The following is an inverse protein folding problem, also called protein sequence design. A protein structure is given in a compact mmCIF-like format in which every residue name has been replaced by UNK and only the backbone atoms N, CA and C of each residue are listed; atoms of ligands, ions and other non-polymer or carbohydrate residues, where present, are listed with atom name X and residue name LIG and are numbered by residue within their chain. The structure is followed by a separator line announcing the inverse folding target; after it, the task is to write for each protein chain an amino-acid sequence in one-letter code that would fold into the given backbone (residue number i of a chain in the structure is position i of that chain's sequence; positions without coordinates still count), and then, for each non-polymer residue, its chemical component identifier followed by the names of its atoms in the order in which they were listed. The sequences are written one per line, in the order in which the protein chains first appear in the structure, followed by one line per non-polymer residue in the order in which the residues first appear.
data_IF_521564520978
#
_entry.id   IF_521564520978
#
_cell.length_a   1.000
_cell.length_b   1.000
_cell.length_c   1.000
_cell.angle_alpha   90.00
_cell.angle_beta   90.00
_cell.angle_gamma   90.00
#
_symmetry.space_group_name_H-M   'P 1'
#
loop_
_entity.id
_entity.type
_entity.pdbx_description
1 polymer ?
#
# COMPACT_ATOMS: atom_id res chain seq x y z
N UNK A 1 7.10 1.13 4.33
CA UNK A 1 8.04 1.69 3.65
C UNK A 1 8.97 1.48 4.83
N UNK A 2 10.34 0.82 4.89
CA UNK A 2 11.32 0.72 5.98
C UNK A 2 11.22 0.39 7.50
N UNK A 3 9.58 -0.89 7.21
CA UNK A 3 9.30 -1.02 8.62
C UNK A 3 10.16 -1.80 9.39
N UNK A 4 10.76 -2.33 9.02
CA UNK A 4 11.83 -3.12 9.82
C UNK A 4 12.82 -2.39 10.65
N UNK A 5 13.21 -0.69 9.98
CA UNK A 5 14.46 0.33 10.19
C UNK A 5 13.46 0.65 11.48
N UNK A 6 12.20 0.96 11.33
CA UNK A 6 11.29 1.36 12.43
C UNK A 6 11.21 0.78 13.72
N UNK A 7 11.60 -0.89 13.71
CA UNK A 7 11.17 -1.76 14.73
C UNK A 7 12.56 -1.40 15.43
N UNK A 8 13.35 -1.42 14.56
CA UNK A 8 15.47 -1.99 15.04
C UNK A 8 15.19 -0.63 15.47
N UNK A 9 15.18 0.70 15.18
CA UNK A 9 14.84 2.21 15.91
C UNK A 9 14.38 2.38 17.36
N UNK A 10 13.26 2.18 16.99
CA UNK A 10 11.84 2.21 18.59
C UNK A 10 11.09 1.03 19.03
N UNK A 11 11.74 -0.11 18.21
CA UNK A 11 11.42 -1.22 19.12
C UNK A 11 10.30 -1.53 18.46
N UNK A 12 9.55 -3.04 18.34
CA UNK A 12 8.41 -3.35 18.07
C UNK A 12 7.00 -3.11 18.93
N UNK A 13 6.88 -2.26 19.85
CA UNK A 13 5.34 -1.62 20.42
C UNK A 13 5.49 -0.19 19.75
N UNK A 14 6.21 0.18 19.24
CA UNK A 14 6.19 1.50 18.01
C UNK A 14 5.83 0.69 16.45
N UNK A 15 6.52 -0.07 15.97
CA UNK A 15 6.30 -0.62 14.95
C UNK A 15 4.72 -1.20 14.85
N UNK A 16 4.03 -1.38 16.35
CA UNK A 16 2.69 -1.73 16.63
C UNK A 16 1.78 -0.80 16.13
N UNK A 17 2.21 0.49 16.71
CA UNK A 17 1.78 2.03 16.77
C UNK A 17 1.69 2.43 15.26
N UNK A 18 2.88 1.88 14.50
CA UNK A 18 2.88 2.15 12.42
C UNK A 18 1.55 1.27 12.56
N UNK A 19 1.67 0.24 12.50
CA UNK A 19 0.33 -0.61 11.81
C UNK A 19 -0.74 -0.34 12.37
N UNK A 20 -1.10 -0.05 13.35
CA UNK A 20 -2.62 -0.07 13.70
C UNK A 20 -2.87 1.58 13.34
N UNK A 21 -2.00 2.90 13.08
CA UNK A 21 -2.04 4.03 12.35
C UNK A 21 -2.95 3.84 11.27
N UNK A 22 -1.63 2.94 10.05
CA UNK A 22 -2.39 2.91 9.30
C UNK A 22 -3.65 1.99 9.18
N UNK A 23 -3.87 0.97 9.93
CA UNK A 23 -5.44 0.25 9.73
C UNK A 23 -6.15 1.15 10.20
N UNK A 24 -5.99 1.80 10.65
CA UNK A 24 -7.84 3.31 11.24
C UNK A 24 -7.63 4.21 9.77
N UNK A 25 -6.35 4.36 9.09
CA UNK A 25 -6.27 5.14 7.86
C UNK A 25 -7.25 4.65 7.10
N UNK A 26 -6.76 3.39 6.88
CA UNK A 26 -7.55 2.75 5.68
C UNK A 26 -9.37 2.32 6.20
N UNK A 27 -9.65 1.98 7.54
CA UNK A 27 -10.98 2.24 7.79
C UNK A 27 -11.32 3.30 7.75
N UNK A 28 -10.99 4.14 8.35
CA UNK A 28 -11.87 5.74 8.92
C UNK A 28 -12.04 6.38 7.61
N UNK A 29 -11.11 7.28 6.66
CA UNK A 29 -11.71 8.08 5.48
C UNK A 29 -11.55 7.95 4.09
N UNK A 30 -11.12 6.60 4.03
CA UNK A 30 -10.48 6.31 2.70
C UNK A 30 -11.59 5.23 2.02
N UNK A 31 -11.69 4.61 2.87
CA UNK A 31 -12.71 2.93 2.23
C UNK A 31 -14.12 3.41 2.23
N UNK A 32 -15.04 2.67 1.19
CA UNK A 32 -16.32 2.52 1.29
C UNK A 32 -17.07 1.31 2.22
N UNK A 33 -18.02 1.53 2.29
CA UNK A 33 -18.36 0.44 2.95
C UNK A 33 -18.29 -1.21 2.81
N UNK A 34 -18.19 -0.76 1.13
CA UNK A 34 -17.89 -2.56 0.69
C UNK A 34 -16.96 -2.91 0.38
N UNK A 35 -15.54 -1.77 0.27
CA UNK A 35 -14.22 -1.67 0.07
C UNK A 35 -13.54 -3.09 1.43
N UNK A 36 -12.69 -4.01 0.56
CA UNK A 36 -12.27 -4.65 2.06
C UNK A 36 -10.70 -4.43 1.92
N UNK A 37 -10.22 -4.47 3.14
CA UNK A 37 -8.97 -4.25 3.54
C UNK A 37 -8.29 -5.39 4.74
N UNK A 38 -7.01 -5.92 4.26
CA UNK A 38 -6.82 -7.21 5.34
C UNK A 38 -4.83 -7.05 4.65
N UNK A 39 -5.06 -7.36 5.89
CA UNK A 39 -3.26 -7.42 6.71
C UNK A 39 -2.42 -9.16 6.08
N UNK A 40 -1.65 -8.81 4.87
CA UNK A 40 -1.14 -10.41 3.96
C UNK A 40 0.23 -10.74 4.89
N UNK A 41 0.31 -9.72 5.76
CA UNK A 41 1.56 -10.43 6.68
C UNK A 41 2.87 -9.37 6.83
N UNK A 42 3.31 -9.36 7.96
CA UNK A 42 4.55 -9.15 8.11
C UNK A 42 4.03 -7.51 7.95
N UNK A 43 4.75 -6.11 7.17
CA UNK A 43 4.21 -4.99 6.79
C UNK A 43 3.10 -5.01 5.23
N UNK A 44 3.01 -5.83 5.20
CA UNK A 44 2.15 -5.95 3.78
C UNK A 44 0.63 -5.75 4.69
N UNK A 45 -0.17 -4.95 3.52
CA UNK A 45 -1.70 -4.65 3.55
C UNK A 45 -2.02 -5.06 2.09
N UNK A 46 -3.65 -5.46 1.62
CA UNK A 46 -4.27 -5.79 0.33
C UNK A 46 -5.55 -5.02 0.85
N UNK A 47 -5.71 -4.19 -0.81
CA UNK A 47 -7.31 -3.43 -0.40
C UNK A 47 -8.19 -3.67 -1.40
N UNK A 48 -9.18 -4.23 -1.38
CA UNK A 48 -9.70 -4.49 -2.52
C UNK A 48 -10.92 -3.72 -2.89
N UNK A 49 -11.11 -2.74 -3.78
CA UNK A 49 -12.06 -1.95 -3.82
C UNK A 49 -13.39 -2.58 -5.21
N UNK A 50 -14.41 -3.08 -4.96
CA UNK A 50 -15.37 -3.51 -5.84
C UNK A 50 -16.05 -2.32 -6.66
N UNK A 51 -15.96 -2.34 -8.07
CA UNK A 51 -16.49 -1.16 -8.41
C UNK A 51 -15.87 -0.34 -9.04
N UNK A 52 -14.63 -0.35 -8.50
CA UNK A 52 -13.45 1.00 -8.89
C UNK A 52 -12.68 0.52 -10.34
N UNK A 53 -12.98 1.30 -10.78
CA UNK A 53 -11.62 1.93 -12.22
C UNK A 53 -10.10 1.70 -11.12
N UNK A 54 -9.49 1.71 -11.86
CA UNK A 54 -7.60 1.23 -12.26
C UNK A 54 -7.24 2.95 -11.73
N UNK A 55 -7.50 3.61 -12.51
CA UNK A 55 -7.31 5.24 -12.45
C UNK A 55 -8.00 5.47 -10.80
N UNK A 56 -8.95 5.44 -10.55
CA UNK A 56 -9.81 5.82 -9.26
C UNK A 56 -8.89 5.27 -8.17
N UNK A 57 -8.70 3.96 -8.31
CA UNK A 57 -7.87 2.98 -7.69
C UNK A 57 -6.58 3.94 -7.21
N UNK A 58 -5.94 4.29 -8.18
CA UNK A 58 -4.66 5.22 -7.73
C UNK A 58 -4.76 6.38 -7.33
N UNK A 59 -5.78 7.08 -8.03
CA UNK A 59 -5.73 8.35 -6.75
C UNK A 59 -6.40 8.51 -5.13
N UNK A 60 -6.63 7.03 -5.27
CA UNK A 60 -7.01 6.45 -3.85
C UNK A 60 -5.99 6.15 -2.89
N UNK A 61 -5.05 5.48 -3.76
CA UNK A 61 -3.78 5.44 -3.07
C UNK A 61 -3.23 6.46 -2.92
N UNK A 62 -2.81 7.38 -3.74
CA UNK A 62 -2.06 7.86 -3.47
C UNK A 62 -2.70 9.25 -3.01
N UNK A 63 -3.99 9.58 -2.05
CA UNK A 63 -4.20 10.18 -1.14
C UNK A 63 -3.95 9.16 0.35
N UNK A 64 -4.04 7.78 -0.02
CA UNK A 64 -3.42 7.21 1.56
C UNK A 64 -1.88 7.40 1.14
N UNK A 65 -1.68 7.41 0.71
CA UNK A 65 -0.03 7.61 0.60
C UNK A 65 0.64 8.91 1.27
N UNK A 66 -0.01 10.14 0.77
CA UNK A 66 0.13 11.10 0.91
C UNK A 66 -0.56 11.76 2.34
N UNK A 67 -0.91 11.02 3.14
CA UNK A 67 -2.00 11.31 4.69
C UNK A 67 -1.46 10.47 5.29
N UNK A 68 -0.29 9.05 4.74
CA UNK A 68 0.58 8.58 5.95
C UNK A 68 1.72 9.55 5.94
N UNK A 69 2.06 10.47 4.74
CA UNK A 69 3.42 10.94 4.84
C UNK A 69 3.58 11.85 5.58
N UNK A 70 2.41 12.52 5.36
CA UNK A 70 1.58 13.85 6.24
C UNK A 70 1.87 13.53 7.48
N UNK A 71 1.45 12.03 7.62
CA UNK A 71 1.24 12.03 9.53
C UNK A 71 2.71 11.66 10.35
N UNK A 72 2.15 12.07 11.62
CA UNK A 72 3.42 12.57 13.23
C UNK A 72 3.01 11.46 13.55
N UNK A 73 3.72 10.28 14.00
CA UNK A 73 3.46 9.19 14.53
C UNK A 73 4.13 9.22 15.96
N UNK A 74 3.89 9.35 16.58
CA UNK A 74 4.91 9.35 18.17
C UNK A 74 5.08 7.87 18.75
N UNK A 75 6.47 7.84 18.97
CA UNK A 75 7.39 6.64 19.26
C UNK A 75 7.31 6.32 21.20
N UNK A 76 7.53 5.78 21.14
CA UNK A 76 7.81 5.25 23.07
C UNK A 76 8.48 6.33 23.95
N UNK A 77 9.32 6.90 22.97
CA UNK A 77 10.09 7.92 23.67
C UNK A 77 9.28 9.60 23.89
N UNK A 78 8.41 9.70 22.96
CA UNK A 78 7.80 10.51 22.97
C UNK A 78 8.18 11.20 21.58
N UNK A 79 8.92 10.74 21.07
CA UNK A 79 9.91 11.12 19.21
C UNK A 79 8.88 10.96 18.20
N UNK A 80 8.45 12.18 17.41
CA UNK A 80 7.42 12.25 17.02
C UNK A 80 8.26 11.99 15.37
N UNK A 81 7.77 10.71 14.33
CA UNK A 81 8.47 10.35 13.25
C UNK A 81 7.20 10.23 12.19
N UNK A 82 7.96 10.00 11.09
CA UNK A 82 7.15 10.13 9.47
C UNK A 82 7.77 8.68 9.07
N UNK A 83 6.60 7.96 8.36
CA UNK A 83 7.22 6.42 7.53
C UNK A 83 6.50 7.11 6.10
N UNK A 84 6.69 6.28 5.36
CA UNK A 84 6.11 6.34 3.98
C UNK A 84 5.12 4.93 3.68
N UNK A 85 5.03 4.90 2.33
CA UNK A 85 4.17 3.50 2.17
C UNK A 85 4.66 3.50 0.74
N UNK A 86 4.78 2.42 -0.39
CA UNK A 86 4.50 2.07 -1.72
C UNK A 86 3.61 1.06 -2.05
N UNK A 87 2.86 1.68 -3.02
CA UNK A 87 1.44 0.95 -3.07
C UNK A 87 1.15 0.23 -4.55
N UNK A 88 1.23 -0.57 -5.29
CA UNK A 88 1.27 -0.97 -6.40
C UNK A 88 -0.57 -1.24 -6.14
N UNK A 89 -1.01 -0.96 -7.65
CA UNK A 89 -2.62 -0.84 -7.86
C UNK A 89 -2.85 -2.14 -9.06
N UNK A 90 -3.85 -2.70 -9.42
CA UNK A 90 -3.67 -3.68 -10.39
C UNK A 90 -5.60 -3.71 -10.47
N UNK A 91 -6.08 -3.70 -12.13
CA UNK A 91 -7.48 -3.86 -11.71
C UNK A 91 -7.32 -4.94 -11.84
N UNK A 92 -9.00 -5.13 -10.72
CA UNK A 92 -9.49 -6.33 -10.46
C UNK A 92 -10.41 -6.98 -11.60
N UNK A 93 -9.24 -8.00 -12.57
CA UNK A 93 -9.88 -8.51 -13.76
C UNK A 93 -9.29 -10.26 -13.64
N UNK A 94 -10.57 -10.74 -13.64
CA UNK A 94 -10.52 -12.15 -13.85
C UNK A 94 -10.16 -13.04 -12.43
N UNK A 95 -9.06 -13.75 -12.65
CA UNK A 95 -8.88 -14.65 -11.28
C UNK A 95 -8.03 -13.81 -10.27
N UNK A 96 -8.74 -13.84 -9.10
CA UNK A 96 -8.35 -12.66 -8.26
C UNK A 96 -6.44 -12.65 -7.74
N UNK A 97 -5.97 -14.19 -7.72
CA UNK A 97 -4.83 -14.58 -7.78
C UNK A 97 -4.22 -13.93 -8.53
N UNK A 98 -4.22 -13.97 -10.08
CA UNK A 98 -3.13 -13.30 -11.11
C UNK A 98 -3.35 -11.97 -10.92
N UNK A 99 -4.56 -11.28 -10.56
CA UNK A 99 -4.70 -9.53 -10.25
C UNK A 99 -3.98 -9.34 -8.86
N UNK A 100 -3.87 -10.32 -7.83
CA UNK A 100 -3.09 -10.16 -6.81
C UNK A 100 -1.65 -9.72 -6.79
N UNK A 101 -0.99 -10.79 -7.94
CA UNK A 101 0.20 -11.22 -8.57
C UNK A 101 0.44 -9.88 -9.19
N UNK A 102 -0.39 -9.20 -9.99
CA UNK A 102 -0.01 -7.93 -10.75
C UNK A 102 0.20 -6.37 -9.94
N UNK A 103 -0.73 -6.90 -9.00
CA UNK A 103 -0.40 -5.53 -8.03
C UNK A 103 1.19 -5.62 -7.19
N UNK A 104 1.14 -6.96 -6.70
CA UNK A 104 2.26 -7.08 -6.15
C UNK A 104 3.92 -6.53 -7.19
N UNK A 105 3.74 -7.26 -8.36
CA UNK A 105 4.54 -6.59 -9.37
C UNK A 105 4.97 -5.20 -9.09
N UNK A 106 3.75 -4.27 -9.56
CA UNK A 106 4.10 -3.03 -9.15
C UNK A 106 3.99 -2.56 -7.90
N UNK A 107 3.88 -3.08 -6.99
CA UNK A 107 4.29 -2.86 -5.60
C UNK A 107 5.96 -3.14 -5.72
N UNK A 108 6.69 -4.36 -6.10
CA UNK A 108 8.23 -3.95 -6.01
C UNK A 108 8.73 -3.17 -7.19
N UNK A 109 7.87 -2.64 -7.77
CA UNK A 109 8.49 -2.02 -8.94
C UNK A 109 8.65 -0.17 -8.44
N UNK A 110 7.47 -0.20 -7.18
CA UNK A 110 7.22 1.19 -6.73
C UNK A 110 8.71 1.06 -5.19
N UNK A 111 8.67 -0.05 -4.94
CA UNK A 111 9.71 -0.10 -3.88
C UNK A 111 11.70 -0.01 -4.54
N UNK A 112 11.35 -0.30 -6.12
CA UNK A 112 12.96 -0.24 -6.45
C UNK A 112 13.18 0.72 -7.28
N UNK A 113 11.97 1.80 -7.03
CA UNK A 113 11.84 3.16 -7.93
C UNK A 113 12.06 4.24 -7.36
N UNK A 114 12.44 4.04 -5.78
CA UNK A 114 12.61 5.02 -4.80
C UNK A 114 11.68 4.88 -3.71
N UNK A 115 10.63 4.17 -3.64
CA UNK A 115 9.48 4.37 -2.71
C UNK A 115 8.61 5.29 -2.85
N UNK A 116 8.13 5.19 -1.91
CA UNK A 116 7.00 6.44 -1.23
C UNK A 116 6.15 6.62 -2.86
N UNK A 117 5.30 6.20 -3.22
CA UNK A 117 5.27 6.21 -4.51
C UNK A 117 3.66 5.25 -4.91
N UNK A 118 3.15 5.60 -5.81
CA UNK A 118 1.67 4.47 -6.15
C UNK A 118 2.30 4.33 -7.84
N UNK A 119 2.27 2.88 -8.31
CA UNK A 119 2.22 2.42 -8.97
C UNK A 119 1.51 1.61 -9.87
N UNK A 120 0.70 1.65 -11.02
CA UNK A 120 -0.80 0.81 -11.48
C UNK A 120 0.38 -0.14 -12.44
N UNK A 121 0.06 -1.50 -12.15
CA UNK A 121 0.84 -2.21 -12.42
C UNK A 121 -0.35 -1.99 -14.70
N UNK A 122 1.35 -2.76 -15.57
CA UNK A 122 1.00 -2.61 -16.81
C UNK A 122 -0.62 -3.27 -17.40
N UNK A 123 -1.01 -3.49 -18.12
CA UNK A 123 -2.32 -4.29 -18.35
C UNK A 123 -1.37 -5.44 -19.47
N UNK A 124 -2.37 -6.44 -18.72
CA UNK A 124 -2.00 -7.85 -19.23
C UNK A 124 -1.65 -7.70 -20.68
N UNK A 125 -2.08 -7.50 -21.57
CA UNK A 125 -1.70 -7.84 -22.68
C UNK A 125 -1.11 -6.91 -23.55
N UNK A 126 -0.48 -5.80 -22.59
CA UNK A 126 1.02 -5.11 -23.28
C UNK A 126 2.00 -5.56 -22.72
N UNK A 127 1.64 -6.65 -21.87
CA UNK A 127 2.64 -8.02 -22.02
C UNK A 127 2.97 -8.80 -22.74
N UNK A 128 2.08 -9.33 -23.18
CA UNK A 128 2.57 -10.90 -23.78
C UNK A 128 3.28 -10.12 -25.63
N UNK A 129 3.12 -8.50 -25.78
CA UNK A 129 3.70 -8.56 -27.34
C UNK A 129 5.15 -9.06 -27.52
N UNK A 130 5.46 -8.74 -26.27
CA UNK A 130 7.12 -9.37 -26.34
C UNK A 130 6.91 -10.89 -27.06
N UNK A 131 6.14 -11.55 -26.74
CA UNK A 131 6.11 -12.18 -27.68
C UNK A 131 5.97 -12.20 -29.06
N UNK A 132 6.40 -12.36 -29.80
CA UNK A 132 6.91 -12.54 -31.01
C UNK A 132 7.35 -13.16 -31.34
#
# INVERSE_FOLDING_TARGET
DHFKRVNDTWGHATGDVVLVHLARMLKGNLLRSHDLAGRLGGEEFAVLLPGTTAQEATAIGERLRRALEQSHIRAGDGTSFQVTMSIGVAPLQGDAHATLAQADAALYEAKNTGRNKVVLAQPAEAAPEKTP
#
